data_IF_194466373298
#
_entry.id   IF_194466373298
#
_cell.length_a   1.000
_cell.length_b   1.000
_cell.length_c   1.000
_cell.angle_alpha   90.00
_cell.angle_beta   90.00
_cell.angle_gamma   90.00
#
_symmetry.space_group_name_H-M   'P 1'
#
loop_
_entity.id
_entity.type
_entity.pdbx_description
1 polymer ?
#
# COMPACT_ATOMS: atom_id res chain seq x y z
N UNK A 1 5.92 31.20 7.29
CA UNK A 1 4.43 30.66 7.53
C UNK A 1 4.62 29.00 8.09
N UNK A 2 4.46 29.22 9.34
CA UNK A 2 4.69 28.33 10.57
C UNK A 2 3.29 27.80 10.54
N UNK A 3 3.24 26.33 9.74
CA UNK A 3 2.77 25.49 9.71
C UNK A 3 2.36 24.52 10.96
N UNK A 4 2.86 24.38 11.96
CA UNK A 4 2.96 23.84 13.04
C UNK A 4 2.07 23.65 13.87
N UNK A 5 1.06 24.26 14.26
CA UNK A 5 0.21 24.31 15.17
C UNK A 5 -1.33 24.63 14.89
N UNK A 6 -2.29 24.50 13.53
CA UNK A 6 -3.40 24.22 13.65
C UNK A 6 -3.55 23.16 13.01
N UNK A 7 -4.67 22.03 13.83
CA UNK A 7 -5.48 21.54 13.52
C UNK A 7 -6.90 22.17 12.74
N UNK A 8 -6.26 22.89 11.89
CA UNK A 8 -7.25 23.58 11.38
C UNK A 8 -7.71 22.36 10.24
N UNK A 9 -9.37 22.13 10.68
CA UNK A 9 -10.13 21.60 9.65
C UNK A 9 -9.70 21.79 8.47
N UNK A 10 -8.81 21.31 7.69
CA UNK A 10 -8.24 21.49 6.45
C UNK A 10 -9.11 22.08 5.18
N UNK A 11 -10.27 21.58 5.54
CA UNK A 11 -11.11 21.39 3.90
C UNK A 11 -12.13 22.74 4.07
N UNK A 12 -12.22 23.28 5.25
CA UNK A 12 -13.28 24.62 4.76
C UNK A 12 -12.30 25.76 4.81
N UNK A 13 -11.60 26.13 5.14
CA UNK A 13 -10.62 27.69 5.19
C UNK A 13 -9.02 27.43 3.78
N UNK A 14 -9.07 25.99 3.50
CA UNK A 14 -8.77 25.65 2.16
C UNK A 14 -9.55 26.57 0.91
N UNK A 15 -10.35 25.95 1.18
CA UNK A 15 -11.40 25.74 -0.05
C UNK A 15 -11.62 26.98 0.17
N UNK A 16 -12.50 27.94 1.03
CA UNK A 16 -12.33 29.35 1.56
C UNK A 16 -11.29 30.48 0.29
N UNK A 17 -10.09 29.86 0.71
CA UNK A 17 -9.19 30.67 0.02
C UNK A 17 -9.01 30.19 -1.77
N UNK A 18 -8.77 29.18 -1.70
CA UNK A 18 -8.91 29.00 -3.03
C UNK A 18 -10.11 29.97 -4.05
N UNK A 19 -11.19 29.92 -3.64
CA UNK A 19 -12.62 30.25 -3.93
C UNK A 19 -12.39 32.00 -3.98
N UNK A 20 -11.95 32.51 -2.80
CA UNK A 20 -11.48 33.75 -3.18
C UNK A 20 -10.63 34.10 -4.14
N UNK A 21 -9.37 33.30 -4.27
CA UNK A 21 -8.48 33.62 -5.28
C UNK A 21 -8.37 33.19 -6.39
N UNK A 22 -9.24 32.07 -6.74
CA UNK A 22 -10.54 32.34 -8.20
C UNK A 22 -11.24 33.19 -8.60
N UNK A 23 -11.54 34.01 -7.46
CA UNK A 23 -12.72 35.08 -7.90
C UNK A 23 -11.98 36.13 -8.25
N UNK A 24 -10.58 36.40 -7.40
CA UNK A 24 -9.92 37.48 -7.79
C UNK A 24 -9.39 37.25 -8.98
N UNK A 25 -9.01 36.30 -9.46
CA UNK A 25 -8.27 35.78 -10.97
C UNK A 25 -9.49 35.99 -12.19
N UNK A 26 -10.79 35.86 -11.92
CA UNK A 26 -11.32 35.71 -12.74
C UNK A 26 -11.68 37.01 -13.11
N UNK A 27 -11.99 37.89 -11.89
CA UNK A 27 -12.49 39.85 -11.76
C UNK A 27 -11.26 40.09 -12.62
N UNK A 28 -9.89 40.06 -12.02
CA UNK A 28 -8.80 40.21 -12.76
C UNK A 28 -8.60 40.57 -14.52
N UNK A 29 -9.55 39.36 -15.17
CA UNK A 29 -9.79 39.01 -16.27
C UNK A 29 -8.36 37.93 -16.95
N UNK A 30 -8.12 37.54 -15.83
CA UNK A 30 -6.80 36.40 -15.93
C UNK A 30 -6.85 34.99 -16.13
N UNK A 31 -7.24 34.15 -17.30
CA UNK A 31 -7.61 32.98 -16.65
C UNK A 31 -6.49 32.13 -16.16
N UNK A 32 -7.14 31.83 -14.48
CA UNK A 32 -6.22 30.59 -13.75
C UNK A 32 -6.90 29.95 -13.18
N UNK A 33 -6.66 28.79 -13.20
CA UNK A 33 -6.90 27.66 -11.62
C UNK A 33 -6.06 27.58 -10.94
N UNK A 34 -6.87 27.95 -9.67
CA UNK A 34 -5.93 27.73 -8.26
C UNK A 34 -5.66 26.83 -8.11
N UNK A 35 -4.69 25.81 -7.76
CA UNK A 35 -4.36 24.62 -7.16
C UNK A 35 -4.14 24.52 -5.73
N UNK A 36 -4.08 23.59 -4.92
CA UNK A 36 -3.38 23.20 -3.82
C UNK A 36 -2.17 22.54 -4.14
N UNK A 37 -1.12 21.90 -2.93
CA UNK A 37 -0.74 20.94 -3.28
C UNK A 37 -1.13 19.14 -3.34
N UNK A 38 -2.55 19.32 -2.60
CA UNK A 38 -3.06 18.12 -2.88
C UNK A 38 -3.79 17.84 -3.93
N UNK A 39 -4.06 18.67 -5.15
CA UNK A 39 -4.42 18.68 -6.49
C UNK A 39 -3.48 17.92 -7.11
N UNK A 40 -2.25 17.82 -6.58
CA UNK A 40 -1.22 17.36 -7.67
C UNK A 40 -1.05 15.68 -7.28
N UNK A 41 -1.35 14.89 -8.71
CA UNK A 41 -1.54 13.67 -9.18
C UNK A 41 -0.56 12.70 -7.78
N UNK A 42 1.40 13.49 -8.20
CA UNK A 42 1.92 13.04 -7.62
C UNK A 42 1.63 12.77 -6.10
N UNK A 43 1.16 13.93 -5.36
CA UNK A 43 0.75 13.79 -4.04
C UNK A 43 -0.17 13.33 -3.51
N UNK A 44 -1.12 13.05 -4.36
CA UNK A 44 -2.33 12.14 -4.69
C UNK A 44 -1.91 10.55 -4.09
N UNK A 45 -0.80 9.97 -5.56
CA UNK A 45 -0.65 8.49 -5.44
C UNK A 45 0.25 8.30 -4.26
N UNK A 46 1.22 9.26 -3.34
CA UNK A 46 1.73 9.00 -2.60
C UNK A 46 0.69 9.07 -1.25
N UNK A 47 -0.28 9.83 -1.34
CA UNK A 47 -1.54 9.79 0.07
C UNK A 47 -1.87 8.23 0.10
N UNK A 48 -2.45 7.56 -1.27
CA UNK A 48 -2.93 6.50 -1.38
C UNK A 48 -1.81 5.31 -0.81
N UNK A 49 -0.72 5.65 -1.32
CA UNK A 49 0.52 4.32 -0.81
C UNK A 49 0.64 4.84 0.70
N UNK A 50 0.67 6.04 1.33
CA UNK A 50 0.52 6.31 2.64
C UNK A 50 -0.62 5.49 3.39
N UNK A 51 -1.71 5.61 2.32
CA UNK A 51 -3.18 5.25 3.21
C UNK A 51 -3.48 3.30 3.35
N UNK A 52 -2.70 3.19 1.90
CA UNK A 52 -2.32 1.55 2.24
C UNK A 52 -1.25 1.14 3.05
N UNK A 53 -0.53 1.88 3.26
CA UNK A 53 0.63 1.76 4.00
C UNK A 53 0.21 1.64 5.81
N UNK A 54 -0.89 2.28 5.94
CA UNK A 54 -1.41 2.65 7.34
C UNK A 54 -2.27 0.99 7.96
N UNK A 55 -2.63 0.66 6.80
CA UNK A 55 -4.25 -0.75 7.38
C UNK A 55 -2.89 -1.85 7.07
N UNK A 56 -2.10 -1.96 6.01
CA UNK A 56 -1.09 -3.30 5.74
C UNK A 56 -0.27 -3.36 7.29
N UNK A 57 0.60 -2.19 7.25
CA UNK A 57 1.03 -2.09 8.69
C UNK A 57 1.30 -2.82 10.21
N UNK A 58 -0.29 -2.39 10.48
CA UNK A 58 -0.04 -3.11 11.99
C UNK A 58 -0.94 -4.39 11.87
N UNK A 59 -0.91 -5.19 10.56
CA UNK A 59 -0.83 -6.64 10.08
C UNK A 59 0.23 -6.84 10.12
N UNK A 60 1.38 -6.39 9.46
CA UNK A 60 2.72 -7.29 9.55
C UNK A 60 3.45 -6.91 10.78
N UNK A 61 3.39 -5.82 11.43
CA UNK A 61 3.84 -5.22 12.77
C UNK A 61 3.53 -6.73 13.93
N UNK A 62 1.93 -7.04 13.39
CA UNK A 62 1.11 -7.82 14.82
C UNK A 62 1.80 -9.41 14.49
N UNK A 63 2.21 -9.73 13.15
CA UNK A 63 2.54 -11.25 12.59
C UNK A 63 3.96 -11.47 13.19
N UNK A 64 4.84 -10.39 12.82
CA UNK A 64 5.61 -10.14 13.55
C UNK A 64 6.21 -10.30 15.05
N UNK A 65 5.62 -9.46 15.90
CA UNK A 65 5.42 -9.86 17.07
C UNK A 65 5.01 -10.52 17.66
N UNK A 66 3.54 -11.83 17.22
CA UNK A 66 3.34 -12.84 17.11
C UNK A 66 4.76 -14.14 17.04
N UNK A 67 5.24 -13.99 15.88
CA UNK A 67 5.91 -14.90 15.85
C UNK A 67 7.22 -14.43 16.90
N UNK A 68 7.85 -13.37 17.19
CA UNK A 68 8.53 -12.92 18.23
C UNK A 68 8.09 -13.68 19.56
N UNK A 69 6.93 -13.53 20.04
CA UNK A 69 6.36 -13.72 20.89
C UNK A 69 6.45 -15.55 20.77
N UNK A 70 6.39 -15.94 20.29
CA UNK A 70 6.65 -17.84 20.03
C UNK A 70 7.70 -17.96 20.78
N UNK A 71 8.48 -17.65 19.61
CA UNK A 71 10.18 -17.73 19.58
C UNK A 71 10.24 -17.80 21.21
N UNK A 72 10.08 -16.62 22.27
CA UNK A 72 10.03 -16.54 23.52
C UNK A 72 9.26 -17.34 24.45
N UNK A 73 8.27 -17.97 24.05
CA UNK A 73 7.35 -19.04 24.75
C UNK A 73 8.52 -20.06 24.44
N UNK A 74 8.73 -20.75 23.46
CA UNK A 74 9.27 -21.82 22.75
C UNK A 74 10.41 -22.09 24.07
N UNK A 75 11.65 -20.86 24.41
CA UNK A 75 12.93 -20.54 24.70
C UNK A 75 12.72 -20.78 26.11
N UNK A 76 11.79 -20.24 26.74
CA UNK A 76 11.43 -20.04 28.22
C UNK A 76 11.26 -21.79 28.79
N UNK A 77 9.99 -22.02 27.70
CA UNK A 77 9.29 -23.50 28.12
C UNK A 77 11.22 -24.67 27.66
N UNK A 78 12.03 -24.33 26.90
CA UNK A 78 13.31 -25.07 26.90
C UNK A 78 14.24 -24.60 28.54
N UNK A 79 14.07 -23.30 28.75
CA UNK A 79 15.33 -23.21 29.61
C UNK A 79 14.63 -23.81 31.03
N UNK A 80 13.23 -23.66 31.05
CA UNK A 80 12.54 -24.56 32.50
C UNK A 80 12.42 -25.79 32.41
N UNK A 81 12.83 -26.43 31.50
CA UNK A 81 12.48 -27.86 31.27
C UNK A 81 14.26 -28.55 31.96
N UNK A 82 14.95 -27.69 31.13
CA UNK A 82 17.11 -27.92 31.43
C UNK A 82 16.92 -27.60 33.37
N UNK A 83 16.19 -26.78 33.66
CA UNK A 83 16.12 -26.25 34.97
C UNK A 83 15.54 -26.78 35.98
N UNK A 84 14.48 -27.75 35.20
CA UNK A 84 13.76 -28.26 36.53
C UNK A 84 13.52 -29.20 37.75
N UNK A 85 15.13 -29.51 37.33
CA UNK A 85 15.92 -30.13 38.74
C UNK A 85 15.63 -28.82 39.93
N UNK A 86 16.21 -27.85 39.35
CA UNK A 86 16.83 -26.72 40.30
C UNK A 86 15.73 -25.56 40.92
N UNK A 87 14.60 -25.86 40.03
CA UNK A 87 13.59 -25.77 40.43
C UNK A 87 12.55 -26.38 41.11
N UNK A 88 13.02 -28.00 41.23
CA UNK A 88 12.35 -28.76 42.06
C UNK A 88 12.91 -28.70 43.64
N UNK A 89 14.21 -28.04 43.23
CA UNK A 89 15.18 -28.11 44.74
C UNK A 89 14.52 -27.00 45.44
N UNK A 90 14.46 -26.15 44.71
CA UNK A 90 14.12 -24.35 44.88
C UNK A 90 12.83 -24.84 46.00
N UNK A 91 11.83 -25.34 45.55
CA UNK A 91 10.29 -25.48 45.65
C UNK A 91 10.77 -26.74 47.16
N UNK A 92 11.20 -27.53 47.51
CA UNK A 92 11.70 -28.37 48.48
C UNK A 92 12.31 -27.41 49.40
N UNK A 93 13.30 -26.38 49.20
CA UNK A 93 13.58 -25.57 50.49
C UNK A 93 12.43 -24.08 50.66
N UNK A 94 11.49 -24.19 49.98
CA UNK A 94 10.43 -23.65 50.26
C UNK A 94 9.77 -22.31 49.98
N UNK A 95 10.34 -22.37 48.36
CA UNK A 95 10.02 -21.24 47.80
C UNK A 95 8.85 -21.16 47.34
N UNK A 96 7.96 -20.17 47.15
CA UNK A 96 6.51 -20.06 46.64
C UNK A 96 6.72 -20.54 45.17
N UNK A 97 5.03 -20.51 45.12
CA UNK A 97 4.95 -20.89 43.52
C UNK A 97 4.78 -19.86 42.93
N UNK A 98 4.15 -18.76 43.30
CA UNK A 98 4.32 -17.37 42.83
C UNK A 98 5.92 -16.58 42.83
N UNK A 99 7.29 -17.23 43.66
CA UNK A 99 8.49 -16.56 43.21
C UNK A 99 9.27 -17.45 42.57
N UNK A 100 9.03 -18.41 42.12
CA UNK A 100 9.26 -19.54 40.83
C UNK A 100 8.66 -18.54 39.29
N UNK A 101 7.47 -18.66 39.37
CA UNK A 101 6.64 -18.01 38.80
C UNK A 101 6.79 -16.71 38.14
N UNK A 102 7.38 -15.30 39.14
CA UNK A 102 8.02 -14.40 38.47
C UNK A 102 9.55 -14.21 38.51
N UNK A 103 10.32 -14.86 39.00
CA UNK A 103 11.84 -15.46 39.01
C UNK A 103 11.64 -15.87 37.11
N UNK A 104 10.96 -16.82 36.79
CA UNK A 104 10.91 -17.39 35.60
C UNK A 104 10.43 -16.30 34.41
N UNK A 105 9.29 -15.08 34.80
CA UNK A 105 9.16 -13.98 33.86
C UNK A 105 9.77 -13.04 34.00
N UNK A 106 10.68 -12.60 34.63
CA UNK A 106 11.72 -11.97 34.77
C UNK A 106 12.36 -12.54 34.03
N UNK A 107 12.82 -13.49 33.24
CA UNK A 107 13.74 -13.75 32.16
C UNK A 107 13.54 -12.92 30.55
N UNK A 108 12.19 -13.23 30.29
CA UNK A 108 12.13 -13.12 29.03
C UNK A 108 11.96 -11.30 29.48
N UNK A 109 11.52 -10.89 30.76
CA UNK A 109 11.76 -9.27 30.15
C UNK A 109 13.40 -8.32 30.38
N UNK A 110 13.92 -9.12 31.45
CA UNK A 110 15.46 -8.68 30.91
C UNK A 110 15.72 -8.83 29.86
N UNK A 111 15.81 -9.69 28.89
CA UNK A 111 16.29 -9.77 27.76
C UNK A 111 15.90 -8.94 26.76
N UNK A 112 14.68 -8.59 27.16
CA UNK A 112 13.47 -8.51 26.38
C UNK A 112 13.83 -6.38 26.24
N UNK A 113 13.95 -6.13 27.20
CA UNK A 113 13.37 -4.62 27.75
C UNK A 113 14.83 -3.92 27.03
N UNK A 114 16.36 -4.89 26.90
CA UNK A 114 17.60 -4.04 25.97
C UNK A 114 16.85 -4.49 24.38
N UNK A 115 16.63 -5.48 24.20
CA UNK A 115 15.87 -5.89 22.98
C UNK A 115 14.77 -4.72 22.37
N UNK A 116 14.17 -4.27 22.88
CA UNK A 116 13.48 -3.19 22.73
C UNK A 116 14.16 -1.80 22.78
N UNK A 117 14.80 -1.68 23.40
CA UNK A 117 15.21 -0.35 23.73
C UNK A 117 16.13 -0.18 22.40
N UNK A 118 17.12 -1.47 22.16
CA UNK A 118 18.28 -1.55 21.05
C UNK A 118 17.14 -1.34 19.47
N UNK A 119 16.26 -1.90 19.43
CA UNK A 119 15.06 -1.84 18.28
C UNK A 119 14.81 -0.49 18.29
N UNK A 120 14.55 0.08 18.67
CA UNK A 120 13.98 1.98 18.64
C UNK A 120 15.29 2.48 18.53
N UNK A 121 16.55 2.31 19.11
CA UNK A 121 17.48 2.98 19.24
C UNK A 121 17.71 3.38 17.47
N UNK A 122 18.07 1.86 16.87
CA UNK A 122 17.95 1.25 15.56
C UNK A 122 17.39 2.15 15.00
N UNK A 123 15.82 2.19 15.08
CA UNK A 123 14.84 2.87 14.47
C UNK A 123 14.81 4.13 13.90
N UNK A 124 15.42 5.06 15.20
CA UNK A 124 15.32 6.10 15.63
C UNK A 124 17.00 6.83 14.53
N UNK A 125 18.11 5.80 14.40
CA UNK A 125 18.87 6.02 13.75
C UNK A 125 18.72 6.01 12.40
N UNK A 126 19.62 7.20 11.84
CA UNK A 126 20.01 7.07 10.30
C UNK A 126 20.32 5.96 9.75
N UNK A 127 20.95 4.92 10.07
CA UNK A 127 21.16 4.10 9.49
C UNK A 127 19.39 3.06 8.97
N UNK A 128 18.48 3.42 9.89
CA UNK A 128 17.49 2.52 9.11
C UNK A 128 16.61 3.05 8.16
N UNK A 129 16.68 4.81 9.05
CA UNK A 129 15.33 5.37 7.84
C UNK A 129 16.42 5.53 6.61
N UNK A 130 17.73 5.96 6.41
CA UNK A 130 18.21 5.97 5.05
C UNK A 130 17.75 5.38 4.89
N UNK A 131 18.12 3.59 5.06
CA UNK A 131 18.29 2.33 3.86
C UNK A 131 16.74 2.26 3.71
N UNK A 132 15.54 2.53 4.52
CA UNK A 132 13.97 2.55 3.67
C UNK A 132 13.65 3.26 2.91
N UNK A 133 14.06 5.14 2.74
CA UNK A 133 14.19 6.39 2.59
C UNK A 133 14.90 5.62 0.99
N UNK A 134 15.94 5.52 0.77
CA UNK A 134 16.86 5.32 -0.51
C UNK A 134 16.15 3.98 -1.34
N UNK A 135 15.21 3.44 -0.57
CA UNK A 135 14.53 2.08 -1.31
C UNK A 135 12.99 3.31 -2.52
N UNK A 136 12.50 3.47 -1.04
CA UNK A 136 11.14 4.77 -1.21
C UNK A 136 11.90 5.70 -2.72
N UNK A 137 12.86 6.59 -2.49
CA UNK A 137 13.15 7.37 -3.48
C UNK A 137 13.54 6.22 -4.56
N UNK A 138 14.20 5.32 -5.37
CA UNK A 138 14.07 4.92 -5.92
C UNK A 138 13.03 4.63 -6.62
N UNK A 139 12.19 4.16 -5.89
CA UNK A 139 10.86 3.83 -6.81
C UNK A 139 10.00 5.04 -6.96
N UNK A 140 9.70 5.66 -5.82
CA UNK A 140 8.63 7.00 -6.15
C UNK A 140 9.63 8.19 -6.83
N UNK A 141 10.87 8.42 -7.33
CA UNK A 141 11.59 9.51 -7.46
C UNK A 141 11.11 10.41 -7.09
N UNK A 142 10.74 10.72 -5.40
CA UNK A 142 10.51 11.66 -4.67
C UNK A 142 11.91 12.60 -3.86
N UNK A 143 12.48 13.63 -4.59
CA UNK A 143 13.42 13.73 -4.16
C UNK A 143 14.39 14.79 -3.03
N UNK A 144 13.27 14.74 -1.82
CA UNK A 144 13.68 15.23 -0.78
C UNK A 144 12.13 14.25 0.45
N UNK A 145 13.10 13.06 1.16
CA UNK A 145 11.76 12.83 2.50
C UNK A 145 12.68 13.47 3.92
N UNK A 146 12.10 14.55 4.66
CA UNK A 146 12.10 14.47 5.79
C UNK A 146 11.74 13.53 6.38
N UNK A 147 12.78 12.84 7.51
CA UNK A 147 12.50 11.88 8.33
C UNK A 147 12.06 12.59 9.81
N UNK A 148 10.45 12.39 10.14
CA UNK A 148 10.18 12.55 11.24
C UNK A 148 10.02 11.74 12.70
N UNK A 149 10.32 11.88 13.58
CA UNK A 149 10.40 11.12 14.41
C UNK A 149 9.03 11.41 15.33
N UNK A 150 8.22 10.47 15.25
CA UNK A 150 6.86 10.11 15.76
C UNK A 150 7.41 9.24 17.30
N UNK A 151 7.89 9.93 18.59
CA UNK A 151 7.86 9.15 19.72
C UNK A 151 6.81 8.91 20.43
N UNK A 152 5.37 9.42 20.27
CA UNK A 152 4.33 8.52 20.31
C UNK A 152 4.07 6.97 19.98
N UNK A 153 4.37 6.79 18.44
CA UNK A 153 4.16 5.19 18.02
C UNK A 153 5.47 4.53 18.38
N UNK A 154 6.39 5.36 18.86
CA UNK A 154 7.69 4.30 19.01
C UNK A 154 7.33 3.82 20.66
N UNK A 155 7.18 4.75 21.23
CA UNK A 155 6.18 4.13 22.48
C UNK A 155 5.14 3.20 22.87
N UNK A 156 4.43 3.60 21.86
CA UNK A 156 3.29 2.36 22.04
C UNK A 156 3.83 1.03 21.11
N UNK A 157 4.77 1.02 20.14
CA UNK A 157 5.23 -0.21 19.72
C UNK A 157 6.41 -0.79 20.72
N UNK A 158 7.13 -0.05 21.33
CA UNK A 158 7.84 -0.52 22.86
C UNK A 158 7.19 -1.07 23.42
N UNK A 159 6.01 -0.59 23.94
CA UNK A 159 4.96 -0.84 25.39
C UNK A 159 4.17 -2.46 24.67
N UNK A 160 3.63 -2.33 23.33
CA UNK A 160 3.20 -3.56 22.64
C UNK A 160 4.35 -4.27 22.52
N UNK A 161 5.73 -4.07 22.31
CA UNK A 161 6.65 -5.08 22.37
C UNK A 161 6.80 -5.39 23.60
N UNK A 162 6.93 -5.49 24.81
CA UNK A 162 6.92 -5.79 26.34
C UNK A 162 5.50 -6.57 26.78
N UNK A 163 4.71 -5.68 26.14
CA UNK A 163 3.43 -6.83 26.50
C UNK A 163 3.23 -8.37 25.70
N UNK A 164 3.55 -8.13 24.96
CA UNK A 164 3.79 -9.62 24.28
C UNK A 164 4.66 -10.36 24.76
N UNK A 165 5.79 -10.24 24.72
CA UNK A 165 7.06 -10.66 25.72
C UNK A 165 5.93 -10.89 27.18
N UNK A 166 5.93 -10.31 27.53
CA UNK A 166 5.08 -10.81 29.03
C UNK A 166 4.19 -12.00 28.53
N UNK A 167 2.97 -11.58 27.78
CA UNK A 167 1.74 -12.75 27.81
C UNK A 167 2.58 -13.78 27.09
N UNK A 168 3.20 -14.14 26.40
CA UNK A 168 3.81 -15.13 26.09
C UNK A 168 4.77 -15.88 26.81
N UNK A 169 5.10 -15.31 28.07
CA UNK A 169 5.74 -15.16 29.18
C UNK A 169 5.13 -16.34 30.05
N UNK A 170 3.86 -15.52 30.38
CA UNK A 170 2.82 -16.42 31.49
C UNK A 170 3.43 -17.70 31.59
N UNK A 171 2.80 -18.14 30.34
CA UNK A 171 2.11 -19.82 30.28
C UNK A 171 3.11 -20.16 30.25
N UNK A 172 4.66 -20.68 30.23
CA UNK A 172 5.76 -21.00 30.80
C UNK A 172 6.01 -21.19 32.05
N UNK A 173 6.02 -19.62 32.35
CA UNK A 173 6.40 -19.39 33.83
C UNK A 173 5.51 -20.15 34.60
N UNK A 174 4.16 -19.89 34.15
CA UNK A 174 3.11 -20.86 35.51
C UNK A 174 2.68 -21.86 35.21
N UNK A 175 3.71 -22.84 34.45
CA UNK A 175 3.66 -23.89 34.32
C UNK A 175 4.79 -24.62 35.29
N UNK A 176 5.63 -23.69 35.36
CA UNK A 176 7.10 -23.91 36.12
C UNK A 176 6.81 -23.61 37.37
N UNK A 177 5.69 -22.55 37.84
CA UNK A 177 5.30 -22.55 39.31
C UNK A 177 4.78 -23.92 39.60
N UNK A 178 4.24 -24.42 38.54
CA UNK A 178 2.97 -25.52 39.04
C UNK A 178 3.50 -27.13 39.03
N UNK A 179 4.98 -26.98 39.13
CA UNK A 179 5.72 -28.33 38.96
C UNK A 179 6.26 -28.99 40.13
N UNK A 180 5.28 -29.90 40.54
CA UNK A 180 5.84 -31.16 42.24
C UNK A 180 7.36 -31.55 41.91
N UNK A 181 8.00 -31.36 42.97
CA UNK A 181 8.96 -31.52 43.22
C UNK A 181 9.62 -33.33 43.04
N UNK A 182 8.10 -34.22 43.26
CA UNK A 182 8.47 -35.47 42.95
C UNK A 182 8.21 -35.94 41.81
N UNK A 183 7.28 -35.56 40.74
CA UNK A 183 7.26 -35.74 39.07
C UNK A 183 8.60 -35.55 38.86
N UNK A 184 9.42 -34.76 39.06
CA UNK A 184 10.80 -34.31 38.55
C UNK A 184 12.11 -34.77 38.61
N UNK A 185 11.75 -35.87 39.74
CA UNK A 185 12.41 -36.58 40.42
C UNK A 185 12.47 -37.88 40.03
N UNK A 186 11.13 -38.17 39.87
CA UNK A 186 10.83 -39.69 39.62
C UNK A 186 10.59 -39.90 38.11
N UNK A 187 10.62 -39.11 36.88
CA UNK A 187 10.12 -39.19 35.20
C UNK A 187 11.81 -39.06 34.58
N UNK A 188 12.02 -40.43 34.25
CA UNK A 188 12.44 -40.66 32.89
C UNK A 188 11.08 -40.58 31.96
N UNK A 189 9.96 -40.20 32.17
CA UNK A 189 9.01 -40.32 30.90
C UNK A 189 9.72 -39.96 29.10
N UNK A 190 9.84 -41.65 29.06
CA UNK A 190 10.31 -41.54 27.43
C UNK A 190 8.71 -41.80 26.89
N UNK A 191 8.07 -40.70 26.43
CA UNK A 191 6.91 -40.90 25.83
C UNK A 191 7.36 -41.49 24.14
N UNK A 192 6.54 -43.12 24.01
CA UNK A 192 6.75 -43.40 23.09
C UNK A 192 6.04 -42.62 22.23
N UNK A 193 7.12 -43.06 21.15
CA UNK A 193 6.68 -42.74 19.29
C UNK A 193 5.48 -43.08 19.25
N UNK A 194 4.59 -41.88 18.21
CA UNK A 194 2.97 -42.48 18.42
C UNK A 194 3.26 -43.35 17.03
N UNK A 195 2.25 -44.49 17.49
CA UNK A 195 2.41 -46.02 16.85
C UNK A 195 2.70 -45.72 14.91
N UNK A 196 1.52 -44.51 14.18
CA UNK A 196 1.79 -44.16 12.90
C UNK A 196 2.66 -43.96 12.47
N UNK A 197 3.83 -43.57 13.77
CA UNK A 197 5.08 -42.53 12.98
C UNK A 197 6.04 -43.64 12.89
N UNK A 198 5.73 -44.25 13.69
CA UNK A 198 6.53 -45.32 14.05
C UNK A 198 6.60 -46.51 12.79
N UNK A 199 5.30 -46.72 12.51
CA UNK A 199 5.05 -47.79 10.64
C UNK A 199 5.52 -47.05 10.00
N UNK A 200 5.42 -45.52 9.39
CA UNK A 200 5.76 -44.47 8.14
C UNK A 200 7.23 -44.44 7.87
N UNK A 201 7.82 -44.50 9.40
CA UNK A 201 10.01 -44.19 9.58
C UNK A 201 10.13 -45.92 9.73
N UNK A 202 9.93 -46.98 9.10
CA UNK A 202 9.98 -48.30 9.67
C UNK A 202 10.83 -49.11 8.18
N UNK A 203 10.69 -48.14 7.33
CA UNK A 203 11.69 -48.45 5.81
C UNK A 203 12.62 -47.15 5.57
N UNK A 204 12.73 -46.13 6.57
CA UNK A 204 13.66 -45.42 6.25
C UNK A 204 15.11 -45.56 6.92
N UNK A 205 16.45 -45.25 6.21
CA UNK A 205 17.65 -45.27 7.01
C UNK A 205 17.83 -44.98 8.31
N UNK A 206 18.18 -45.56 9.43
CA UNK A 206 18.49 -45.14 10.46
C UNK A 206 18.15 -44.08 11.38
N UNK A 207 19.45 -43.29 10.14
CA UNK A 207 19.23 -41.90 10.60
C UNK A 207 18.36 -40.93 10.64
N UNK A 208 18.13 -40.96 9.33
CA UNK A 208 16.45 -40.54 8.86
C UNK A 208 15.44 -40.45 10.04
N UNK A 209 14.98 -42.26 10.15
CA UNK A 209 14.17 -42.60 10.78
C UNK A 209 14.47 -41.94 12.40
N UNK A 210 15.09 -41.82 12.93
CA UNK A 210 15.86 -41.76 14.08
C UNK A 210 15.32 -40.17 14.41
N UNK A 211 15.54 -39.02 13.20
CA UNK A 211 15.32 -37.79 13.29
C UNK A 211 14.19 -37.52 13.23
N UNK A 212 13.26 -38.20 12.50
CA UNK A 212 11.76 -37.56 12.19
C UNK A 212 11.20 -38.36 13.55
N UNK A 213 11.26 -39.64 13.81
CA UNK A 213 10.68 -40.04 15.61
C UNK A 213 11.15 -39.28 16.43
N UNK A 214 12.63 -38.39 16.38
CA UNK A 214 12.91 -37.28 18.02
C UNK A 214 11.78 -36.20 17.40
N UNK A 215 12.04 -35.75 15.74
CA UNK A 215 11.03 -34.47 15.62
C UNK A 215 8.94 -34.48 16.37
N UNK A 216 8.47 -35.60 15.83
CA UNK A 216 7.36 -35.48 16.60
C UNK A 216 7.34 -36.19 18.02
N UNK A 217 8.09 -36.71 18.57
CA UNK A 217 8.27 -37.02 20.13
C UNK A 217 7.39 -35.44 20.59
N UNK A 218 7.52 -34.43 20.24
CA UNK A 218 7.32 -33.05 21.10
C UNK A 218 6.22 -32.45 19.45
N UNK A 219 4.77 -32.46 19.58
CA UNK A 219 4.12 -32.54 18.23
C UNK A 219 3.82 -30.88 18.39
N UNK A 220 3.89 -30.43 19.72
CA UNK A 220 3.19 -29.05 20.30
C UNK A 220 4.68 -28.19 19.79
N UNK A 221 5.79 -28.43 20.02
CA UNK A 221 6.94 -27.57 19.31
C UNK A 221 6.80 -27.88 18.15
N UNK A 222 6.54 -28.84 17.27
CA UNK A 222 6.91 -28.98 15.50
C UNK A 222 5.42 -28.34 15.09
N UNK A 223 4.46 -28.38 15.50
CA UNK A 223 3.26 -27.59 15.44
C UNK A 223 3.86 -25.74 15.33
N UNK A 224 4.22 -25.06 16.39
CA UNK A 224 4.80 -23.74 16.63
C UNK A 224 6.19 -23.50 15.66
N UNK A 225 6.48 -24.37 15.47
CA UNK A 225 7.97 -24.04 14.35
C UNK A 225 6.67 -24.14 13.37
N UNK A 226 6.26 -24.82 12.69
CA UNK A 226 5.37 -25.11 11.54
C UNK A 226 4.78 -23.74 11.12
N UNK A 227 3.87 -23.33 12.68
CA UNK A 227 3.02 -22.12 12.09
C UNK A 227 4.20 -21.21 12.28
N UNK A 228 4.95 -20.96 12.79
CA UNK A 228 6.05 -19.74 13.00
C UNK A 228 6.91 -19.39 11.12
N UNK A 229 7.23 -20.51 11.15
CA UNK A 229 7.40 -20.65 9.11
C UNK A 229 6.62 -20.11 8.22
N UNK A 230 5.44 -20.92 8.63
CA UNK A 230 4.36 -20.68 7.77
C UNK A 230 3.94 -19.58 7.71
N UNK A 231 4.37 -18.40 8.73
CA UNK A 231 3.76 -16.67 8.65
C UNK A 231 4.69 -16.22 8.27
N UNK A 232 6.04 -16.56 8.27
CA UNK A 232 7.21 -16.04 7.66
C UNK A 232 7.15 -16.27 6.22
N UNK A 233 6.58 -17.33 5.23
CA UNK A 233 6.01 -17.56 4.20
C UNK A 233 5.56 -16.83 3.84
N UNK A 234 3.94 -16.45 4.26
CA UNK A 234 2.61 -15.95 4.28
C UNK A 234 3.38 -14.35 3.85
N UNK A 235 3.88 -13.95 4.17
CA UNK A 235 4.54 -12.46 4.44
C UNK A 235 5.32 -12.62 3.22
N UNK A 236 6.48 -13.14 3.18
CA UNK A 236 7.39 -13.30 1.89
C UNK A 236 6.24 -13.61 0.26
N UNK A 237 6.03 -14.54 0.57
CA UNK A 237 5.00 -14.92 -0.79
C UNK A 237 4.12 -13.85 -0.85
N UNK A 238 3.08 -13.33 -0.05
CA UNK A 238 2.55 -12.41 -0.27
C UNK A 238 3.21 -11.31 -0.72
N UNK A 239 4.19 -10.16 -0.41
CA UNK A 239 5.02 -9.39 -0.88
C UNK A 239 5.26 -9.82 -2.06
N UNK A 240 5.78 -11.47 -2.22
CA UNK A 240 6.44 -11.58 -3.75
C UNK A 240 5.39 -11.89 -4.75
N UNK A 241 3.87 -11.90 -4.19
CA UNK A 241 2.56 -11.90 -4.79
C UNK A 241 2.14 -10.23 -5.59
N UNK A 242 2.44 -9.65 -4.51
CA UNK A 242 1.62 -7.69 -4.58
C UNK A 242 2.88 -7.04 -5.66
N UNK A 243 3.81 -7.64 -5.34
CA UNK A 243 5.00 -6.78 -6.80
C UNK A 243 4.87 -7.78 -8.06
N UNK A 244 4.85 -9.00 -7.94
CA UNK A 244 4.66 -9.22 -9.17
C UNK A 244 2.79 -9.02 -9.82
N UNK A 245 2.10 -9.32 -9.21
CA UNK A 245 0.89 -8.74 -9.42
C UNK A 245 0.39 -6.91 -10.22
N UNK A 246 1.39 -6.03 -9.26
CA UNK A 246 1.41 -4.61 -9.46
C UNK A 246 2.23 -4.60 -11.02
N UNK A 247 3.57 -5.47 -11.29
CA UNK A 247 4.64 -5.34 -12.47
C UNK A 247 2.87 -6.30 -13.41
N UNK A 248 2.76 -7.07 -13.08
CA UNK A 248 1.52 -7.61 -14.66
C UNK A 248 0.27 -6.39 -14.56
N UNK A 249 -0.32 -6.06 -14.02
CA UNK A 249 -1.01 -4.97 -13.77
C UNK A 249 -0.77 -3.61 -14.91
N UNK A 250 0.49 -3.46 -14.49
CA UNK A 250 1.33 -1.91 -15.06
C UNK A 250 1.72 -2.33 -16.78
N UNK A 251 2.30 -3.76 -16.95
CA UNK A 251 2.58 -4.02 -18.35
C UNK A 251 1.21 -4.09 -19.07
N UNK A 252 0.31 -4.64 -18.17
CA UNK A 252 -0.76 -4.72 -18.95
C UNK A 252 -1.45 -3.74 -19.55
N UNK A 253 -1.55 -2.34 -18.97
CA UNK A 253 -2.12 -1.39 -18.86
C UNK A 253 -1.17 -0.32 -19.57
N UNK A 254 0.09 -0.21 -20.00
CA UNK A 254 1.26 -0.12 -20.82
C UNK A 254 1.53 -0.73 -22.17
N UNK A 255 1.37 -1.65 -21.87
CA UNK A 255 1.53 -2.60 -23.31
C UNK A 255 -0.22 -2.32 -24.25
N UNK A 256 -1.02 -3.04 -23.64
CA UNK A 256 -2.36 -3.07 -24.51
C UNK A 256 -3.46 -1.71 -23.59
N UNK A 257 -3.32 -1.37 -23.12
CA UNK A 257 -4.37 -0.02 -22.78
C UNK A 257 -3.92 1.39 -23.59
N UNK A 258 -2.21 1.84 -23.67
CA UNK A 258 -2.07 2.69 -24.38
C UNK A 258 -1.43 1.81 -25.27
N UNK A 259 -1.98 2.97 -27.05
CA UNK A 259 -1.01 2.70 -28.12
C UNK A 259 -0.84 4.16 -28.33
N UNK A 260 -0.45 5.40 -27.73
CA UNK A 260 0.13 6.32 -28.25
C UNK A 260 1.76 6.36 -27.79
N UNK A 261 2.30 6.60 -28.88
CA UNK A 261 3.44 6.99 -28.98
C UNK A 261 4.38 8.05 -27.77
N UNK A 262 3.49 9.50 -27.60
CA UNK A 262 3.69 10.50 -26.93
C UNK A 262 2.44 10.94 -26.55
N UNK A 263 2.72 11.20 -25.27
CA UNK A 263 1.31 12.40 -24.57
C UNK A 263 2.53 13.75 -24.14
N UNK A 264 0.96 14.60 -24.64
CA UNK A 264 1.92 16.07 -24.10
C UNK A 264 0.88 16.75 -23.12
N UNK A 265 1.65 17.04 -22.64
CA UNK A 265 0.85 18.23 -21.32
C UNK A 265 1.07 19.64 -21.88
N UNK A 266 -0.26 20.59 -22.18
CA UNK A 266 0.03 22.07 -22.65
C UNK A 266 -0.59 22.67 -21.78
N UNK A 267 -0.42 24.05 -22.37
CA UNK A 267 -1.27 25.28 -21.40
C UNK A 267 -2.40 25.74 -22.62
N UNK A 268 -3.32 25.56 -21.63
CA UNK A 268 -4.31 25.35 -22.79
C UNK A 268 -4.95 27.15 -23.79
N UNK A 269 -3.78 27.96 -23.25
CA UNK A 269 -3.83 29.21 -24.63
C UNK A 269 -3.10 28.33 -25.41
N UNK A 270 -2.48 27.21 -25.61
CA UNK A 270 -1.66 26.82 -26.50
C UNK A 270 -1.82 25.86 -27.76
N UNK A 271 -3.16 25.37 -26.93
CA UNK A 271 -4.03 24.06 -27.98
C UNK A 271 -3.94 24.39 -29.15
N UNK A 272 -4.52 25.36 -29.71
CA UNK A 272 -4.14 25.46 -31.04
C UNK A 272 -3.29 25.52 -32.12
N UNK A 273 -2.35 25.98 -31.42
CA UNK A 273 -0.83 25.53 -32.02
C UNK A 273 -0.23 24.13 -32.01
N UNK A 274 -0.42 23.44 -31.13
CA UNK A 274 -0.26 22.33 -31.01
C UNK A 274 -1.36 21.21 -31.99
N UNK A 275 -2.68 21.60 -32.12
CA UNK A 275 -3.22 21.35 -33.45
C UNK A 275 -3.35 21.72 -34.71
N UNK A 276 -2.12 22.91 -34.97
CA UNK A 276 -1.75 22.98 -36.17
C UNK A 276 -0.34 22.67 -36.32
N UNK A 277 0.29 22.32 -35.65
CA UNK A 277 1.26 21.41 -35.69
C UNK A 277 1.01 19.98 -35.78
N UNK A 278 0.10 19.24 -35.68
CA UNK A 278 -0.33 18.11 -35.57
C UNK A 278 -0.27 18.16 -37.19
N UNK A 279 -1.55 18.49 -37.67
CA UNK A 279 -1.51 18.41 -38.89
C UNK A 279 -0.59 17.61 -40.12
N UNK A 280 0.52 18.06 -39.75
CA UNK A 280 1.35 17.67 -40.45
C UNK A 280 2.58 16.68 -40.04
N UNK A 281 2.37 16.16 -38.72
CA UNK A 281 3.89 15.53 -38.14
C UNK A 281 3.19 14.49 -37.56
N UNK A 282 1.84 14.02 -37.47
CA UNK A 282 1.31 12.99 -36.74
C UNK A 282 0.84 12.09 -37.54
N UNK A 283 0.50 10.90 -37.76
CA UNK A 283 -0.03 9.62 -37.67
C UNK A 283 -1.91 9.78 -37.07
N UNK A 284 -1.74 9.66 -35.96
CA UNK A 284 -2.81 9.64 -35.36
C UNK A 284 -2.61 11.18 -34.17
N UNK A 285 -3.38 11.59 -33.74
CA UNK A 285 -4.06 13.04 -33.11
C UNK A 285 -4.93 12.58 -32.20
N UNK A 286 -5.24 12.64 -30.88
CA UNK A 286 -6.22 13.27 -30.08
C UNK A 286 -5.99 14.02 -28.54
N UNK A 287 -7.23 14.98 -28.68
CA UNK A 287 -7.08 15.70 -27.55
C UNK A 287 -7.48 15.45 -26.31
N UNK A 288 -6.97 15.35 -25.02
CA UNK A 288 -7.25 15.14 -23.68
C UNK A 288 -7.33 16.09 -22.49
N UNK A 289 -8.44 16.23 -22.13
CA UNK A 289 -8.96 17.06 -20.66
C UNK A 289 -8.58 16.50 -19.95
N UNK A 290 -7.76 16.67 -18.76
CA UNK A 290 -7.44 16.20 -17.51
C UNK A 290 -7.85 17.31 -16.58
N UNK A 291 -8.28 16.59 -15.44
CA UNK A 291 -8.77 17.54 -14.47
C UNK A 291 -8.80 16.76 -12.80
N UNK A 292 -8.87 17.38 -11.83
CA UNK A 292 -8.73 16.86 -10.60
C UNK A 292 -10.62 17.19 -9.73
N UNK A 293 -11.14 16.75 -9.61
CA UNK A 293 -12.18 16.21 -9.00
C UNK A 293 -12.36 15.71 -7.47
N UNK A 294 -13.59 15.84 -6.53
CA UNK A 294 -14.24 14.95 -5.46
C UNK A 294 -15.37 14.57 -5.39
N UNK A 295 -15.73 13.18 -5.34
CA UNK A 295 -17.24 13.17 -5.04
C UNK A 295 -17.09 13.38 -3.82
N UNK A 296 -18.76 13.71 -4.22
CA UNK A 296 -19.30 14.55 -2.79
C UNK A 296 -19.75 13.30 -1.70
N UNK A 297 -19.60 14.25 -0.58
CA UNK A 297 -19.58 13.35 0.77
C UNK A 297 -18.16 12.51 0.74
N UNK A 298 -17.20 12.64 -0.27
CA UNK A 298 -15.78 12.21 0.54
C UNK A 298 -15.02 13.50 0.12
N UNK A 299 -13.88 13.06 0.77
CA UNK A 299 -12.68 13.78 1.13
C UNK A 299 -11.78 13.79 -0.33
N UNK A 300 -12.37 12.78 -0.93
CA UNK A 300 -10.77 11.44 -1.64
C UNK A 300 -11.17 12.32 -3.35
N UNK A 301 -9.91 12.83 -4.05
CA UNK A 301 -9.95 13.27 -5.12
C UNK A 301 -9.88 12.18 -5.81
N UNK A 302 -10.55 12.66 -7.29
CA UNK A 302 -10.65 11.48 -8.25
C UNK A 302 -10.42 12.55 -9.23
N UNK A 303 -9.40 11.76 -10.69
CA UNK A 303 -8.97 12.08 -11.51
C UNK A 303 -10.26 12.37 -12.61
N UNK A 304 -10.77 13.40 -13.54
CA UNK A 304 -11.60 13.82 -14.43
C UNK A 304 -10.87 13.66 -15.87
N UNK A 305 -10.70 12.75 -16.59
CA UNK A 305 -9.99 12.37 -17.85
C UNK A 305 -10.98 12.44 -19.20
N UNK A 306 -11.05 13.27 -19.96
CA UNK A 306 -12.05 13.75 -20.71
C UNK A 306 -11.21 13.53 -22.19
N UNK A 307 -11.66 12.36 -22.78
CA UNK A 307 -11.39 12.42 -24.38
C UNK A 307 -12.13 11.85 -25.44
N UNK A 308 -11.66 12.34 -26.73
CA UNK A 308 -12.38 12.72 -27.97
C UNK A 308 -12.59 11.05 -28.31
N UNK A 309 -11.96 10.21 -28.42
CA UNK A 309 -12.23 8.78 -28.34
C UNK A 309 -12.61 8.10 -27.22
N UNK A 310 -13.43 7.37 -27.41
CA UNK A 310 -13.51 6.37 -25.80
C UNK A 310 -13.90 5.12 -26.60
N UNK A 311 -13.28 4.38 -26.60
CA UNK A 311 -13.48 2.76 -27.32
C UNK A 311 -12.25 1.72 -26.50
N UNK A 312 -13.05 0.30 -26.37
CA UNK A 312 -12.66 -0.68 -26.34
C UNK A 312 -11.90 -1.46 -27.49
N UNK A 313 -11.95 -0.77 -28.00
CA UNK A 313 -11.31 -1.36 -29.83
C UNK A 313 -9.78 -1.34 -29.68
N UNK A 314 -8.95 -2.41 -30.06
CA UNK A 314 -7.34 -2.38 -29.57
C UNK A 314 -6.97 -1.44 -30.76
N UNK A 315 -7.23 -0.30 -31.73
CA UNK A 315 -6.36 0.77 -32.15
C UNK A 315 -6.84 1.45 -31.55
N UNK A 316 -7.51 2.17 -30.45
CA UNK A 316 -7.83 3.33 -29.48
C UNK A 316 -6.37 3.62 -28.99
N UNK A 317 -6.22 4.87 -29.04
CA UNK A 317 -5.13 5.35 -28.11
C UNK A 317 -4.76 4.94 -26.83
N UNK A 318 -6.16 5.38 -26.53
CA UNK A 318 -6.37 4.96 -24.87
C UNK A 318 -7.47 3.98 -24.70
N UNK A 319 -7.54 2.78 -25.06
CA UNK A 319 -7.96 1.29 -24.89
C UNK A 319 -8.67 1.21 -23.48
N UNK A 320 -9.69 1.58 -23.44
CA UNK A 320 -10.63 1.32 -22.34
C UNK A 320 -10.69 -0.53 -21.83
N UNK A 321 -10.27 -1.00 -20.61
CA UNK A 321 -10.33 -2.23 -20.36
C UNK A 321 -11.83 -2.20 -19.28
N UNK A 322 -12.34 -2.08 -20.31
CA UNK A 322 -14.48 -2.05 -20.03
C UNK A 322 -14.98 -3.66 -19.24
N UNK A 323 -14.82 -3.95 -18.08
CA UNK A 323 -14.95 -5.05 -17.16
C UNK A 323 -16.88 -5.39 -17.02
N UNK A 324 -17.81 -4.16 -17.26
CA UNK A 324 -18.83 -4.07 -17.30
C UNK A 324 -19.75 -3.05 -18.02
N UNK A 325 -20.72 -2.97 -18.23
CA UNK A 325 -21.50 -1.72 -18.87
C UNK A 325 -21.06 -1.79 -20.15
N UNK A 326 -21.23 0.14 -20.47
CA UNK A 326 -21.51 0.66 -21.84
C UNK A 326 -20.55 1.49 -21.89
N UNK A 327 -20.15 1.82 -23.09
CA UNK A 327 -19.32 3.22 -23.22
C UNK A 327 -19.99 4.23 -23.59
N UNK A 328 -19.89 5.42 -22.84
CA UNK A 328 -20.70 6.59 -22.78
C UNK A 328 -21.13 7.24 -23.78
N UNK A 329 -22.37 7.41 -23.89
CA UNK A 329 -22.71 8.49 -25.48
C UNK A 329 -22.59 9.81 -25.02
N UNK A 330 -21.92 10.56 -25.86
CA UNK A 330 -21.73 12.16 -25.85
C UNK A 330 -22.83 12.91 -25.44
N UNK A 331 -23.31 14.07 -24.88
CA UNK A 331 -24.36 15.16 -24.67
C UNK A 331 -25.38 14.35 -23.71
N UNK A 332 -24.82 13.40 -23.32
CA UNK A 332 -26.47 12.92 -22.57
C UNK A 332 -26.83 13.60 -21.04
N UNK A 333 -27.63 14.02 -20.44
CA UNK A 333 -27.98 14.31 -19.27
C UNK A 333 -29.16 13.60 -18.48
N UNK A 334 -28.43 12.96 -17.46
CA UNK A 334 -26.74 13.20 -16.68
C UNK A 334 -25.73 12.61 -17.92
N UNK A 335 -24.71 13.45 -17.78
CA UNK A 335 -23.43 13.23 -18.48
C UNK A 335 -23.31 11.57 -18.16
N UNK A 336 -23.34 10.59 -19.09
CA UNK A 336 -22.52 9.29 -18.43
C UNK A 336 -21.17 9.32 -18.58
N UNK A 337 -20.67 8.43 -17.52
CA UNK A 337 -19.14 8.10 -17.59
C UNK A 337 -19.02 6.46 -17.47
N UNK A 338 -17.72 6.62 -17.14
CA UNK A 338 -16.94 4.57 -16.78
C UNK A 338 -15.79 5.28 -15.78
N UNK A 339 -16.00 4.75 -14.53
CA UNK A 339 -15.21 4.78 -13.20
C UNK A 339 -14.41 3.40 -12.73
N UNK A 340 -13.56 4.00 -12.48
CA UNK A 340 -12.51 2.56 -12.29
C UNK A 340 -12.98 1.78 -11.34
N UNK A 341 -12.37 0.46 -11.37
CA UNK A 341 -13.40 -0.71 -10.79
C UNK A 341 -12.39 -0.64 -9.30
N UNK A 342 -11.18 0.32 -8.82
CA UNK A 342 -10.73 0.65 -7.43
C UNK A 342 -12.25 1.77 -6.73
N UNK A 343 -12.77 2.20 -7.29
CA UNK A 343 -13.26 3.58 -7.12
C UNK A 343 -15.22 2.86 -6.82
N UNK A 344 -15.37 1.83 -7.54
CA UNK A 344 -16.65 1.72 -8.05
C UNK A 344 -16.39 0.77 -6.72
N UNK A 345 -15.29 -0.09 -6.36
CA UNK A 345 -15.10 -1.44 -5.34
C UNK A 345 -15.20 -0.40 -4.14
N UNK A 346 -14.61 0.21 -3.79
CA UNK A 346 -14.47 1.18 -2.44
C UNK A 346 -15.62 1.90 -2.03
N UNK A 347 -16.45 2.41 -3.02
CA UNK A 347 -17.76 3.41 -2.81
C UNK A 347 -18.69 2.65 -2.89
N UNK A 348 -18.66 1.34 -3.15
CA UNK A 348 -19.67 0.60 -3.66
C UNK A 348 -20.55 1.13 -4.63
N UNK A 349 -20.10 1.51 -5.43
CA UNK A 349 -21.39 2.16 -6.88
C UNK A 349 -21.28 1.26 -8.09
N UNK A 350 -22.47 0.90 -8.54
CA UNK A 350 -23.32 0.11 -9.32
C UNK A 350 -23.44 0.89 -10.72
N UNK A 351 -23.13 0.41 -11.86
CA UNK A 351 -24.04 1.14 -12.96
C UNK A 351 -25.49 1.18 -13.44
N UNK A 352 -25.69 2.15 -13.75
CA UNK A 352 -26.40 3.35 -13.46
C UNK A 352 -26.71 4.06 -12.54
N UNK A 353 -26.16 4.12 -11.61
CA UNK A 353 -26.13 5.00 -10.65
C UNK A 353 -25.60 6.36 -10.64
N UNK A 354 -26.47 7.50 -9.88
CA UNK A 354 -26.30 8.61 -10.30
C UNK A 354 -25.13 9.43 -9.01
N UNK A 355 -24.06 9.33 -9.16
CA UNK A 355 -22.92 10.43 -8.54
C UNK A 355 -22.78 11.59 -8.82
N UNK A 356 -22.82 12.37 -7.30
CA UNK A 356 -22.36 14.19 -7.59
C UNK A 356 -21.00 13.90 -7.47
N UNK A 357 -20.50 15.11 -7.77
CA UNK A 357 -18.54 14.96 -8.48
C UNK A 357 -18.97 16.51 -7.97
N UNK A 358 -17.87 17.05 -6.81
CA UNK A 358 -17.39 18.45 -6.72
C UNK A 358 -16.71 18.58 -7.34
N UNK A 359 -16.42 20.25 -8.38
CA UNK A 359 -15.12 20.50 -9.19
C UNK A 359 -14.83 21.66 -8.82
N UNK A 360 -14.27 22.33 -7.64
CA UNK A 360 -14.01 23.70 -7.58
C UNK A 360 -15.35 24.45 -7.03
N UNK A 361 -16.44 23.52 -5.98
CA UNK A 361 -17.16 24.16 -5.55
C UNK A 361 -18.70 24.06 -6.04
N UNK A 362 -18.35 23.46 -7.45
CA UNK A 362 -19.82 23.25 -8.40
C UNK A 362 -20.32 22.04 -8.30
N UNK A 363 -20.72 21.26 -7.99
CA UNK A 363 -21.57 19.78 -8.15
C UNK A 363 -22.39 19.83 -9.51
N UNK A 364 -22.02 18.51 -10.06
CA UNK A 364 -22.56 18.17 -11.31
C UNK A 364 -22.83 16.35 -10.91
N UNK A 365 -24.35 15.83 -11.45
CA UNK A 365 -24.76 14.72 -11.30
C UNK A 365 -24.11 13.94 -12.65
N UNK A 366 -23.21 12.79 -13.04
CA UNK A 366 -22.73 12.15 -13.26
C UNK A 366 -23.76 10.83 -13.17
N UNK A 367 -24.17 9.68 -14.04
CA UNK A 367 -24.45 8.65 -14.46
C UNK A 367 -23.25 7.49 -14.71
N UNK A 368 -22.73 6.62 -13.76
CA UNK A 368 -21.96 5.79 -14.45
C UNK A 368 -22.77 4.35 -15.69
N UNK A 369 -22.09 4.37 -17.01
CA UNK A 369 -22.35 3.62 -17.89
C UNK A 369 -21.72 2.56 -17.91
N UNK A 370 -20.83 2.20 -17.19
CA UNK A 370 -19.67 1.39 -17.15
C UNK A 370 -18.78 1.51 -16.02
N UNK A 371 -17.89 0.18 -16.30
CA UNK A 371 -17.02 0.32 -14.83
C UNK A 371 -15.56 -0.17 -15.54
N UNK A 372 -14.37 0.21 -15.64
CA UNK A 372 -13.10 0.00 -16.52
C UNK A 372 -11.97 0.03 -15.45
N UNK A 373 -11.10 -1.24 -15.80
CA UNK A 373 -9.98 -1.39 -15.01
C UNK A 373 -8.75 -0.26 -15.65
N UNK A 374 -8.40 0.54 -14.44
CA UNK A 374 -7.91 1.93 -14.81
C UNK A 374 -6.46 1.72 -13.55
N UNK A 375 -5.40 1.83 -13.78
CA UNK A 375 -4.19 1.75 -12.93
C UNK A 375 -4.65 3.78 -11.55
N UNK A 376 -5.35 3.63 -11.92
CA UNK A 376 -5.46 5.16 -10.66
C UNK A 376 -7.17 5.03 -10.86
N UNK A 377 -7.62 5.83 -9.88
CA UNK A 377 -8.60 6.32 -9.44
C UNK A 377 -9.15 7.49 -10.57
N UNK A 378 -9.92 7.21 -11.83
CA UNK A 378 -10.30 7.89 -12.79
C UNK A 378 -11.96 7.58 -12.93
N UNK A 379 -12.40 8.99 -13.56
CA UNK A 379 -13.74 9.33 -14.01
C UNK A 379 -13.53 9.29 -15.83
N UNK A 380 -13.76 8.29 -16.56
CA UNK A 380 -13.50 8.95 -18.07
C UNK A 380 -14.96 9.19 -18.81
N UNK A 381 -15.04 9.91 -19.18
CA UNK A 381 -15.78 10.84 -20.28
C UNK A 381 -15.44 11.39 -21.20
N UNK A 382 -16.24 11.86 -22.27
CA UNK A 382 -16.06 12.19 -23.90
C UNK A 382 -15.71 13.91 -23.05
N UNK A 383 -14.13 14.21 -24.11
CA UNK A 383 -14.15 15.62 -23.46
C UNK A 383 -15.13 16.74 -24.21
N UNK A 384 -15.53 16.44 -24.86
CA UNK A 384 -16.88 17.86 -25.05
C UNK A 384 -17.70 18.25 -23.81
N UNK A 385 -17.96 16.75 -23.05
CA UNK A 385 -18.81 16.83 -22.15
C UNK A 385 -18.45 17.62 -20.28
N UNK A 386 -17.11 17.33 -20.93
CA UNK A 386 -15.95 18.27 -19.64
C UNK A 386 -15.61 19.27 -19.97
N UNK A 387 -15.26 19.95 -20.88
CA UNK A 387 -15.30 21.03 -21.31
C UNK A 387 -15.97 21.97 -20.73
N UNK A 388 -17.06 22.21 -20.71
CA UNK A 388 -18.44 23.36 -20.51
C UNK A 388 -18.16 23.32 -18.08
N UNK A 389 -17.19 21.74 -18.03
CA UNK A 389 -17.33 21.81 -16.60
C UNK A 389 -16.28 22.77 -15.97
N UNK A 390 -14.91 22.10 -16.97
CA UNK A 390 -13.59 22.82 -16.50
C UNK A 390 -13.26 24.09 -17.33
N UNK A 391 -13.89 24.88 -18.13
CA UNK A 391 -13.47 25.66 -18.97
C UNK A 391 -12.37 26.08 -19.86
N UNK A 392 -11.93 25.02 -20.15
CA UNK A 392 -10.98 24.57 -21.47
C UNK A 392 -10.92 23.17 -22.24
N UNK A 393 -10.66 23.96 -23.40
CA UNK A 393 -10.66 22.80 -24.42
C UNK A 393 -10.00 21.83 -24.63
N UNK A 394 -8.75 21.65 -23.62
CA UNK A 394 -7.83 20.80 -23.84
C UNK A 394 -6.70 20.93 -22.94
N UNK A 395 -5.98 20.02 -22.44
CA UNK A 395 -4.88 20.80 -21.31
C UNK A 395 -3.35 19.39 -22.08
N UNK A 396 -4.09 18.28 -22.43
CA UNK A 396 -3.18 17.50 -23.42
C UNK A 396 -3.58 16.79 -24.41
N UNK A 397 -2.35 16.01 -24.89
CA UNK A 397 -3.08 14.99 -26.61
C UNK A 397 -2.03 13.86 -26.17
N UNK A 398 -2.68 12.75 -26.94
CA UNK A 398 -2.24 11.62 -26.97
C UNK A 398 -1.91 11.81 -28.37
N UNK A 399 -0.48 11.19 -29.36
CA UNK A 399 0.08 11.50 -30.59
C UNK A 399 0.53 9.89 -30.69
N UNK A 400 1.07 9.46 -31.85
CA UNK A 400 1.36 9.09 -32.84
C UNK A 400 2.47 9.58 -33.80
N UNK A 401 3.55 9.78 -33.85
CA UNK A 401 4.25 10.56 -35.06
C UNK A 401 3.99 9.79 -36.05
N UNK A 402 3.96 10.60 -37.27
CA UNK A 402 4.18 10.29 -38.98
C UNK A 402 5.68 10.05 -39.59
N UNK A 403 6.25 9.34 -40.25
CA UNK A 403 7.46 9.00 -40.05
C UNK A 403 8.22 10.25 -40.60
N UNK A 404 7.66 11.92 -41.35
CA UNK A 404 8.20 12.53 -41.31
C UNK A 404 8.43 13.63 -39.75
N UNK A 405 7.57 13.38 -38.84
CA UNK A 405 7.14 13.78 -37.87
C UNK A 405 8.45 14.47 -37.03
N UNK A 406 8.68 15.46 -36.17
CA UNK A 406 9.25 15.97 -35.17
C UNK A 406 8.82 16.41 -34.25
N UNK A 407 9.00 16.11 -33.29
CA UNK A 407 8.82 16.70 -31.43
C UNK A 407 9.37 18.23 -31.57
N UNK A 408 10.93 18.28 -31.95
CA UNK A 408 11.85 19.52 -31.77
C UNK A 408 11.09 20.78 -31.57
N UNK A 409 9.93 21.16 -32.93
CA UNK A 409 9.60 22.67 -32.98
C UNK A 409 8.55 22.81 -32.17
N UNK A 410 7.62 21.66 -31.34
CA UNK A 410 6.52 21.95 -30.63
C UNK A 410 7.21 22.14 -28.92
N UNK A 411 8.17 21.63 -28.61
CA UNK A 411 9.04 21.09 -27.12
C UNK A 411 9.19 22.73 -26.52
N UNK A 412 8.51 24.03 -27.52
CA UNK A 412 8.39 25.41 -26.68
C UNK A 412 6.89 25.75 -26.44
N UNK A 413 5.77 24.87 -26.90
CA UNK A 413 4.39 25.04 -26.49
C UNK A 413 4.04 24.25 -25.46
N UNK A 414 4.79 23.33 -25.27
CA UNK A 414 4.38 21.54 -24.34
C UNK A 414 5.49 22.62 -23.23
N UNK A 415 4.20 21.81 -22.04
CA UNK A 415 4.63 21.78 -20.81
C UNK A 415 5.75 20.31 -20.56
N UNK A 416 5.02 19.39 -20.53
CA UNK A 416 5.66 17.86 -21.11
C UNK A 416 5.62 17.53 -22.19
N UNK A 417 6.73 16.48 -22.62
CA UNK A 417 6.62 15.55 -23.73
C UNK A 417 6.98 13.90 -22.80
N UNK A 418 6.27 13.41 -22.48
CA UNK A 418 6.54 11.85 -22.29
C UNK A 418 6.37 11.09 -23.48
N UNK A 419 7.39 10.33 -23.31
CA UNK A 419 7.30 9.09 -24.59
C UNK A 419 7.40 7.91 -24.16
N UNK A 420 5.83 6.55 -24.57
CA UNK A 420 5.72 5.82 -24.10
C UNK A 420 6.95 4.92 -23.69
N UNK A 421 7.86 5.02 -24.29
CA UNK A 421 9.54 4.14 -24.56
C UNK A 421 10.14 3.94 -22.83
N UNK A 422 10.21 5.69 -23.05
CA UNK A 422 11.34 6.55 -21.54
C UNK A 422 10.37 5.69 -20.25
N UNK A 423 9.13 5.27 -20.26
CA UNK A 423 8.32 4.75 -19.16
C UNK A 423 8.14 3.39 -18.83
N UNK A 424 8.39 2.75 -20.28
CA UNK A 424 8.93 0.66 -20.29
C UNK A 424 10.32 0.88 -19.68
N UNK A 425 11.40 1.83 -20.34
CA UNK A 425 12.88 1.65 -20.26
C UNK A 425 13.05 1.82 -18.35
N UNK A 426 12.17 3.07 -17.99
CA UNK A 426 12.55 3.42 -16.38
C UNK A 426 12.12 2.29 -15.50
N UNK A 427 11.76 1.53 -15.91
CA UNK A 427 10.97 0.19 -14.94
C UNK A 427 11.47 -1.22 -15.08
N UNK A 428 12.64 -0.90 -16.11
CA UNK A 428 13.16 -2.63 -16.19
C UNK A 428 14.98 -2.25 -15.51
N UNK A 429 14.81 -1.02 -15.42
CA UNK A 429 16.17 -0.70 -14.49
C UNK A 429 16.41 -0.63 -13.16
#
# INVERSE_FOLDING_TARGET
FDYSNTELDEGSELNLIKETLSDGLNDSGTPGTVHDRGDFRSVELLRLDLEGSKDITPFILGVLLFISGLVIAISLDRLIRTQSREIAVMRTVGASSKDVMFGYLLVPLILGIPGVLIGILLGISSIGSEAFTKFYFGFLGVPVVATRHHPDLLLTLGLSAILIIFMFGIRPAWKAARMQPLEVLGQGEERTPNRIISSLTAGMPPGIGLGLRSTFRKPARLFVTLVALSMSMVILGGMMMMMSGFNEVFNEALDEQENWEYQFAMQPPRVDEVVNWSEGNTSSFELTLTSQATLTGTTKAISLSGMDVLSDEDDAMHRLNLLEGEIPVAGQNPIEVIIDEGSASLEGMEIGDTVSIDYQGQKFDVKISGIARELTRTIQLHRIDLVPIVGNEANGALLILSSEGSIDDIRGATVSIIEKSTMIDGYHE
#
